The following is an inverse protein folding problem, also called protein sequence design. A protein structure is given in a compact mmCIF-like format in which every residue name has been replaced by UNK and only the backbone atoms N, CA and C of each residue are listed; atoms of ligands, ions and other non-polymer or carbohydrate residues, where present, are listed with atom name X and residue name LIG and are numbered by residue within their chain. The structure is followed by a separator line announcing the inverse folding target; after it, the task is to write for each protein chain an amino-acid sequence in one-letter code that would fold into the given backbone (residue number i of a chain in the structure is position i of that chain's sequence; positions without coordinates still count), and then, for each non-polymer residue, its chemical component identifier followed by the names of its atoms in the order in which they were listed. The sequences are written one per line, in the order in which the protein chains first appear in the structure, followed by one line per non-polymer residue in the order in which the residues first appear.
data_IF_476797573163
#
_entry.id   IF_476797573163
#
_cell.length_a   1.000
_cell.length_b   1.000
_cell.length_c   1.000
_cell.angle_alpha   90.00
_cell.angle_beta   90.00
_cell.angle_gamma   90.00
#
_symmetry.space_group_name_H-M   'P 1'
#
loop_
_entity.id
_entity.type
_entity.pdbx_description
1 polymer ?
#
# COMPACT_ATOMS: atom_id res chain seq x y z
N UNK A 1 5.23 -6.52 -39.23
CA UNK A 1 6.83 -6.05 -38.67
C UNK A 1 7.05 -5.15 -37.77
N UNK A 2 6.27 -3.82 -38.22
CA UNK A 2 6.23 -2.60 -37.52
C UNK A 2 5.54 -2.74 -35.82
N UNK A 3 4.26 -3.79 -35.98
CA UNK A 3 3.88 -4.05 -34.77
C UNK A 3 4.11 -4.69 -33.64
N UNK A 4 5.32 -5.51 -34.14
CA UNK A 4 5.74 -6.74 -33.27
C UNK A 4 6.92 -5.70 -32.50
N UNK A 5 7.77 -5.04 -33.13
CA UNK A 5 8.67 -4.32 -32.60
C UNK A 5 8.08 -3.01 -31.82
N UNK A 6 6.53 -1.87 -32.18
CA UNK A 6 6.43 -1.22 -31.37
C UNK A 6 5.73 -1.85 -29.37
N UNK A 7 5.35 -3.38 -29.42
CA UNK A 7 5.04 -4.12 -28.85
C UNK A 7 6.39 -4.41 -27.70
N UNK A 8 7.09 -4.58 -28.58
CA UNK A 8 8.28 -5.03 -27.57
C UNK A 8 8.71 -3.65 -26.91
N UNK A 9 8.98 -2.70 -27.93
CA UNK A 9 9.03 -1.02 -27.43
C UNK A 9 8.35 -1.01 -25.97
N UNK A 10 6.92 -1.46 -25.80
CA UNK A 10 6.13 -1.03 -25.12
C UNK A 10 6.43 -1.68 -23.66
N UNK A 11 6.20 -3.19 -24.10
CA UNK A 11 7.19 -3.65 -22.61
C UNK A 11 8.04 -3.40 -22.10
N UNK A 12 9.19 -2.95 -22.75
CA UNK A 12 10.28 -2.90 -22.36
C UNK A 12 9.86 -1.30 -21.62
N UNK A 13 9.49 0.25 -21.96
CA UNK A 13 9.28 0.57 -21.24
C UNK A 13 8.31 0.56 -19.74
N UNK A 14 7.50 -0.51 -19.93
CA UNK A 14 6.63 -0.30 -19.12
C UNK A 14 7.50 -1.03 -18.22
N UNK A 15 7.95 -1.85 -18.14
CA UNK A 15 9.13 -2.57 -17.14
C UNK A 15 9.77 -1.75 -16.05
N UNK A 16 10.44 -0.84 -17.26
CA UNK A 16 11.54 0.29 -16.66
C UNK A 16 10.95 1.15 -15.88
N UNK A 17 9.56 1.83 -16.43
CA UNK A 17 9.11 2.71 -15.58
C UNK A 17 8.37 1.65 -14.54
N UNK A 18 7.88 1.19 -14.74
CA UNK A 18 7.02 0.10 -13.27
C UNK A 18 8.69 -0.21 -12.37
N UNK A 19 9.22 -0.42 -12.43
CA UNK A 19 10.60 -0.94 -12.44
C UNK A 19 11.33 0.08 -11.05
N UNK A 20 11.26 1.41 -12.19
CA UNK A 20 12.45 2.25 -11.45
C UNK A 20 11.10 2.92 -10.17
N UNK A 21 9.52 3.06 -10.75
CA UNK A 21 8.72 3.27 -9.59
C UNK A 21 8.59 2.48 -8.07
N UNK A 22 8.97 0.95 -8.21
CA UNK A 22 9.23 0.47 -7.51
C UNK A 22 10.19 0.94 -6.85
N UNK A 23 11.16 1.23 -7.52
CA UNK A 23 12.83 1.59 -6.63
C UNK A 23 12.37 2.60 -5.85
N UNK A 24 11.94 3.61 -6.08
CA UNK A 24 12.14 5.03 -6.01
C UNK A 24 10.68 4.53 -4.84
N UNK A 25 9.61 3.89 -4.65
CA UNK A 25 8.81 3.73 -3.73
C UNK A 25 9.22 2.91 -2.36
N UNK A 26 10.20 1.93 -2.75
CA UNK A 26 11.24 1.06 -1.68
C UNK A 26 11.96 2.23 -0.83
N UNK A 27 12.40 3.14 -1.61
CA UNK A 27 13.40 4.44 -0.54
C UNK A 27 12.77 4.68 0.21
N UNK A 28 11.40 5.14 -0.78
CA UNK A 28 10.14 6.19 0.25
C UNK A 28 9.97 5.41 1.34
N UNK A 29 9.06 4.37 1.40
CA UNK A 29 9.27 3.59 1.89
C UNK A 29 9.74 3.41 3.35
N UNK A 30 11.04 2.67 3.01
CA UNK A 30 11.78 3.10 3.83
C UNK A 30 12.34 4.00 5.11
N UNK A 31 12.38 5.25 4.24
CA UNK A 31 12.75 6.61 5.00
C UNK A 31 11.57 6.08 6.09
N UNK A 32 10.43 6.46 5.57
CA UNK A 32 9.14 6.58 6.39
C UNK A 32 9.07 5.68 7.10
N UNK A 33 9.35 4.10 7.29
CA UNK A 33 8.94 3.25 8.08
C UNK A 33 10.28 2.96 9.10
N UNK A 34 11.37 3.38 8.56
CA UNK A 34 12.85 2.87 8.95
C UNK A 34 12.80 1.34 9.20
N UNK A 35 12.14 0.25 8.77
CA UNK A 35 12.02 -1.10 9.12
C UNK A 35 12.15 -1.73 7.85
N UNK A 36 13.13 -2.13 7.31
CA UNK A 36 13.58 -3.24 6.08
C UNK A 36 12.44 -4.46 6.15
N UNK A 37 11.97 -5.18 6.71
CA UNK A 37 11.13 -6.31 6.91
C UNK A 37 9.83 -5.74 6.37
N UNK A 38 9.17 -4.62 7.03
CA UNK A 38 7.91 -3.56 6.67
C UNK A 38 7.91 -3.33 5.44
N UNK A 39 8.69 -2.24 5.19
CA UNK A 39 9.17 -2.32 3.80
C UNK A 39 9.08 -3.42 2.59
N UNK A 40 9.71 -4.43 2.72
CA UNK A 40 9.88 -5.67 1.62
C UNK A 40 8.18 -5.94 1.75
N UNK A 41 7.76 -5.79 2.75
CA UNK A 41 6.23 -6.58 2.85
C UNK A 41 5.40 -5.32 2.23
N UNK A 42 5.26 -4.26 2.09
CA UNK A 42 4.66 -3.30 1.55
C UNK A 42 4.87 -3.26 0.00
N UNK A 43 6.09 -3.57 -0.30
CA UNK A 43 6.22 -3.54 -1.31
C UNK A 43 6.00 -5.04 -2.47
N UNK A 44 6.36 -6.09 -1.61
CA UNK A 44 4.98 -7.04 -1.83
C UNK A 44 3.81 -6.84 -2.24
N UNK A 45 3.72 -6.03 -1.29
CA UNK A 45 1.66 -5.70 -1.40
C UNK A 45 1.84 -4.91 -2.50
N UNK A 46 2.39 -4.21 -3.38
CA UNK A 46 2.31 -3.05 -4.45
C UNK A 46 2.18 -4.51 -5.19
N UNK A 47 3.28 -4.78 -5.60
CA UNK A 47 3.64 -6.14 -6.66
C UNK A 47 2.52 -6.90 -6.73
N UNK A 48 1.93 -7.42 -5.39
CA UNK A 48 0.49 -8.06 -5.88
C UNK A 48 -0.54 -7.17 -6.50
N UNK A 49 -1.00 -5.91 -6.31
CA UNK A 49 -1.53 -4.93 -6.47
C UNK A 49 -1.50 -4.82 -8.09
N UNK A 50 -0.18 -4.60 -8.56
CA UNK A 50 0.27 -4.52 -10.53
C UNK A 50 -0.15 -5.91 -11.58
N UNK A 51 -0.11 -6.63 -10.13
CA UNK A 51 -0.01 -8.27 -11.07
C UNK A 51 -1.54 -8.35 -11.33
N UNK A 52 -2.36 -7.79 -10.31
CA UNK A 52 -3.64 -8.20 -10.31
C UNK A 52 -4.43 -6.95 -11.79
N UNK A 53 -3.83 -6.46 -11.59
CA UNK A 53 -3.83 -5.13 -12.73
C UNK A 53 -3.83 -5.57 -13.86
N UNK A 54 -2.31 -6.43 -14.18
CA UNK A 54 -2.19 -6.73 -15.64
C UNK A 54 -2.60 -7.85 -15.77
N UNK A 55 -3.45 -8.68 -14.56
CA UNK A 55 -4.61 -9.86 -15.28
C UNK A 55 -5.64 -9.10 -15.51
N UNK A 56 -6.47 -7.90 -14.90
CA UNK A 56 -7.43 -7.59 -15.44
C UNK A 56 -7.23 -6.59 -16.48
N UNK A 57 -6.44 -6.54 -16.65
CA UNK A 57 -6.11 -5.97 -18.40
C UNK A 57 -6.26 -6.93 -19.58
N UNK A 58 -5.48 -8.23 -19.37
CA UNK A 58 -5.60 -9.15 -19.92
C UNK A 58 -7.29 -9.42 -20.25
N UNK A 59 -7.88 -10.10 -18.64
CA UNK A 59 -9.43 -10.50 -18.43
C UNK A 59 -10.46 -9.20 -19.58
N UNK A 60 -10.45 -7.86 -19.33
CA UNK A 60 -11.14 -7.29 -20.05
C UNK A 60 -10.83 -6.79 -21.48
N UNK A 61 -9.50 -7.53 -22.25
CA UNK A 61 -9.22 -7.05 -23.48
C UNK A 61 -8.46 -5.84 -23.70
N UNK A 62 -8.27 -4.94 -22.96
CA UNK A 62 -7.18 -3.76 -23.13
C UNK A 62 -6.60 -3.66 -24.08
N UNK A 63 -6.24 -2.60 -24.72
CA UNK A 63 -5.21 -2.76 -25.60
C UNK A 63 -3.93 -2.24 -24.82
N UNK A 64 -2.99 -2.79 -24.84
CA UNK A 64 -1.49 -1.84 -24.04
C UNK A 64 -1.07 -1.05 -24.81
N UNK A 65 -1.32 0.25 -24.30
CA UNK A 65 -0.89 1.65 -24.63
C UNK A 65 -0.28 2.55 -23.89
N UNK A 66 0.01 3.52 -24.02
CA UNK A 66 0.37 4.22 -23.43
C UNK A 66 -0.21 4.81 -21.67
N UNK A 67 -1.69 4.63 -21.96
CA UNK A 67 -2.25 5.34 -21.15
C UNK A 67 -2.79 3.51 -20.25
N UNK A 68 -2.73 2.64 -20.24
CA UNK A 68 -2.73 1.64 -19.49
C UNK A 68 -1.34 1.81 -18.48
N UNK A 69 0.04 2.25 -19.20
CA UNK A 69 1.23 2.12 -18.57
C UNK A 69 1.22 3.16 -17.61
N UNK A 70 1.03 4.25 -18.09
CA UNK A 70 0.47 5.56 -17.05
C UNK A 70 -0.18 5.32 -16.04
N UNK A 71 -1.37 4.46 -16.04
CA UNK A 71 -2.02 4.03 -15.10
C UNK A 71 -1.32 2.66 -14.30
N UNK A 72 -0.71 2.19 -14.55
CA UNK A 72 0.33 0.78 -14.24
C UNK A 72 1.25 1.58 -13.13
N UNK A 73 1.96 2.87 -13.76
CA UNK A 73 2.86 4.20 -12.45
C UNK A 73 1.83 4.35 -11.60
N UNK A 74 0.79 4.63 -11.91
CA UNK A 74 0.28 5.69 -11.14
C UNK A 74 -0.31 4.75 -9.37
N UNK A 75 -1.11 3.03 -10.31
CA UNK A 75 -1.53 2.10 -9.30
C UNK A 75 -0.27 2.26 -8.42
N UNK A 76 0.73 1.81 -8.26
CA UNK A 76 2.19 1.59 -7.78
C UNK A 76 2.13 2.64 -6.70
N UNK A 77 1.89 4.22 -7.27
CA UNK A 77 1.58 5.42 -5.75
C UNK A 77 0.11 4.90 -4.99
N UNK A 78 -0.56 4.42 -5.84
CA UNK A 78 -1.75 4.79 -4.93
C UNK A 78 -1.83 3.21 -3.82
N UNK A 79 -1.40 2.49 -4.47
CA UNK A 79 -1.57 1.26 -3.24
C UNK A 79 -0.29 1.26 -2.29
N UNK A 80 1.01 2.03 -2.41
CA UNK A 80 1.69 2.42 -1.41
C UNK A 80 0.58 3.57 -0.44
N UNK A 81 -0.27 3.86 -0.46
CA UNK A 81 -0.67 4.79 0.30
C UNK A 81 -1.87 3.83 1.12
N UNK A 82 -2.43 2.78 0.40
CA UNK A 82 -3.16 2.24 1.06
C UNK A 82 -2.38 1.35 2.34
N UNK A 83 -1.17 1.20 2.07
CA UNK A 83 -0.62 -0.21 2.60
C UNK A 83 0.46 0.32 3.37
N UNK A 84 1.00 1.70 3.27
CA UNK A 84 2.08 2.52 4.13
C UNK A 84 1.82 2.95 5.45
N UNK A 85 0.49 3.51 5.35
CA UNK A 85 -0.01 4.23 6.41
C UNK A 85 -0.35 3.51 7.18
N UNK A 86 -1.17 1.99 7.18
CA UNK A 86 -1.34 0.82 8.06
C UNK A 86 -0.11 -0.04 8.83
N UNK A 87 0.77 -0.05 7.33
CA UNK A 87 1.97 -0.78 8.20
C UNK A 87 3.35 0.44 9.03
N UNK A 88 3.39 2.22 9.20
CA UNK A 88 3.60 2.63 9.69
C UNK A 88 3.28 3.03 10.85
N UNK A 89 1.49 3.05 11.08
CA UNK A 89 0.80 2.75 11.89
C UNK A 89 0.92 1.76 13.15
N UNK A 90 1.18 0.68 12.69
CA UNK A 90 1.33 -0.96 12.86
C UNK A 90 3.08 -0.40 14.01
N UNK A 91 4.19 -0.09 13.38
CA UNK A 91 4.89 0.05 14.10
C UNK A 91 4.98 1.21 15.50
N UNK A 92 4.20 2.21 15.37
CA UNK A 92 3.91 3.04 16.15
C UNK A 92 2.65 2.71 17.48
N UNK A 93 2.50 1.12 17.58
CA UNK A 93 1.45 1.04 18.30
C UNK A 93 2.43 0.07 19.26
N UNK A 94 2.63 0.63 20.35
CA UNK A 94 3.03 -0.10 21.68
C UNK A 94 1.60 -1.51 22.43
N UNK A 95 2.44 -2.72 21.92
CA UNK A 95 1.34 -3.89 22.98
C UNK A 95 1.56 -3.98 24.19
N UNK A 96 0.77 -4.31 25.27
CA UNK A 96 1.16 -4.82 26.54
C UNK A 96 1.93 -5.96 26.35
N UNK A 97 2.86 -5.93 27.93
CA UNK A 97 4.27 -6.45 27.78
C UNK A 97 3.59 -8.24 28.38
N UNK A 98 2.18 -8.34 28.93
CA UNK A 98 1.68 -9.23 29.32
C UNK A 98 1.37 -10.01 28.33
N UNK A 99 1.05 -9.84 27.14
CA UNK A 99 0.64 -10.80 25.88
C UNK A 99 1.80 -11.48 25.46
N UNK A 100 1.48 -12.66 25.38
CA UNK A 100 2.31 -13.52 24.41
C UNK A 100 2.88 -12.93 23.06
N UNK A 101 4.28 -13.14 22.51
CA UNK A 101 4.09 -12.47 20.97
C UNK A 101 3.50 -12.43 20.01
N UNK A 102 2.49 -13.72 20.05
CA UNK A 102 1.81 -13.76 18.69
C UNK A 102 0.57 -13.00 19.18
N UNK A 103 0.01 -12.99 20.43
CA UNK A 103 -1.01 -12.05 20.78
C UNK A 103 -0.66 -10.39 20.27
N UNK A 104 0.48 -9.62 20.42
CA UNK A 104 0.99 -8.95 20.97
C UNK A 104 1.07 -7.77 18.73
N UNK A 105 1.51 -9.16 18.01
CA UNK A 105 1.53 -9.00 16.97
C UNK A 105 -0.36 -8.52 16.43
N UNK A 106 -0.97 -9.67 16.82
CA UNK A 106 -3.00 -9.60 16.50
C UNK A 106 -3.35 -7.87 17.38
N UNK A 107 -2.82 -8.12 18.37
CA UNK A 107 -3.67 -6.63 19.14
C UNK A 107 -2.82 -5.24 18.02
N UNK A 108 -1.39 -5.24 17.95
CA UNK A 108 -1.22 -4.05 16.71
C UNK A 108 -1.62 -4.11 16.03
N UNK A 109 -2.25 -5.15 14.92
CA UNK A 109 -2.39 -5.17 14.00
C UNK A 109 -4.28 -4.86 13.62
N UNK A 110 -4.96 -5.47 14.50
CA UNK A 110 -6.06 -4.34 14.81
C UNK A 110 -6.02 -3.50 15.21
N UNK A 111 -5.17 -2.80 16.13
CA UNK A 111 -5.10 -1.53 16.92
C UNK A 111 -4.97 -0.18 15.26
N UNK A 112 -3.90 -1.19 14.38
CA UNK A 112 -3.79 -0.06 13.08
C UNK A 112 -4.88 0.32 12.15
N UNK A 113 -5.50 -1.01 12.19
CA UNK A 113 -6.59 -0.85 11.20
C UNK A 113 -7.70 0.24 11.48
N UNK A 114 -8.20 -0.41 13.13
CA UNK A 114 -8.95 0.90 13.67
C UNK A 114 -8.33 1.72 13.86
N UNK A 115 -7.09 2.65 14.23
CA UNK A 115 -6.42 3.66 14.12
C UNK A 115 -6.75 4.76 12.69
N UNK A 116 -6.02 3.90 11.25
CA UNK A 116 -5.81 4.04 10.14
C UNK A 116 -7.37 4.06 8.90
N UNK A 117 -7.88 2.70 9.32
CA UNK A 117 -9.01 2.37 8.29
C UNK A 117 -9.83 2.98 7.86
N UNK A 118 -10.40 3.86 8.98
CA UNK A 118 -10.96 4.98 8.70
C UNK A 118 -11.08 6.11 7.66
N UNK A 119 -9.68 6.44 7.55
CA UNK A 119 -9.12 7.71 7.28
C UNK A 119 -8.74 7.13 5.76
N UNK A 120 -7.86 6.05 5.74
CA UNK A 120 -8.26 4.96 4.37
C UNK A 120 -8.87 4.66 3.14
N UNK A 121 -9.85 4.37 3.99
CA UNK A 121 -11.22 4.04 3.64
C UNK A 121 -12.21 5.71 3.32
N UNK A 122 -12.13 6.24 3.42
CA UNK A 122 -12.79 7.97 3.02
C UNK A 122 -11.92 8.37 2.18
N UNK A 123 -10.55 8.18 1.75
CA UNK A 123 -9.97 8.68 0.91
C UNK A 123 -9.91 7.95 -0.72
N UNK A 124 -10.13 6.33 -0.24
CA UNK A 124 -10.87 4.95 -1.69
C UNK A 124 -12.21 5.63 -2.13
N UNK A 125 -12.98 5.85 -0.63
CA UNK A 125 -14.32 6.46 -1.28
C UNK A 125 -14.37 7.45 -2.23
N UNK A 126 -13.90 8.50 -1.47
CA UNK A 126 -13.36 9.76 -2.21
C UNK A 126 -13.05 9.62 -3.59
N UNK A 127 -12.05 8.47 -3.87
CA UNK A 127 -11.09 8.84 -5.27
C UNK A 127 -12.17 7.68 -6.07
N UNK A 128 -12.91 7.09 -5.47
CA UNK A 128 -14.03 6.42 -6.11
C UNK A 128 -15.46 7.10 -7.01
N UNK A 129 -15.58 8.39 -5.95
CA UNK A 129 -16.55 8.80 -6.28
C UNK A 129 -16.05 9.86 -7.39
N UNK A 130 -14.70 10.34 -7.49
CA UNK A 130 -14.36 10.76 -8.30
C UNK A 130 -14.33 10.74 -10.11
N UNK A 131 -14.06 9.15 -9.95
CA UNK A 131 -14.12 8.27 -11.18
C UNK A 131 -15.32 7.69 -11.70
N UNK A 132 -16.48 7.71 -10.64
CA UNK A 132 -17.93 7.11 -11.09
C UNK A 132 -18.51 8.14 -12.38
N UNK A 133 -17.46 9.70 -12.63
CA UNK A 133 -18.27 10.61 -13.26
C UNK A 133 -17.56 10.39 -14.57
N UNK A 134 -16.36 9.33 -14.53
CA UNK A 134 -15.88 8.70 -15.74
C UNK A 134 -16.41 7.84 -16.19
N UNK A 135 -17.55 6.65 -15.96
CA UNK A 135 -17.87 5.82 -16.03
C UNK A 135 -19.40 6.04 -17.02
N UNK A 136 -19.90 7.16 -17.08
CA UNK A 136 -20.49 7.42 -17.69
C UNK A 136 -20.22 8.39 -19.41
N UNK A 137 -18.52 7.91 -19.50
CA UNK A 137 -18.23 8.93 -20.99
C UNK A 137 -17.98 8.08 -22.12
N UNK A 138 -18.57 8.12 -22.86
CA UNK A 138 -18.34 7.56 -24.43
C UNK A 138 -16.83 7.32 -24.62
N UNK A 139 -16.52 7.86 -24.73
CA UNK A 139 -14.39 7.49 -24.76
C UNK A 139 -13.96 6.92 -24.53
N UNK A 140 -13.32 5.87 -25.36
CA UNK A 140 -12.09 4.27 -25.10
C UNK A 140 -11.78 5.35 -23.98
N UNK A 141 -10.42 5.89 -24.37
CA UNK A 141 -9.66 6.47 -22.99
C UNK A 141 -10.29 6.88 -21.33
N UNK A 142 -11.23 7.17 -21.34
CA UNK A 142 -12.22 7.42 -20.59
C UNK A 142 -12.75 6.21 -19.68
N UNK A 143 -13.16 5.14 -20.61
CA UNK A 143 -13.36 3.84 -19.88
C UNK A 143 -12.26 2.78 -19.45
N UNK A 144 -11.04 2.91 -20.41
CA UNK A 144 -9.90 2.45 -19.71
C UNK A 144 -9.57 2.62 -18.33
N UNK A 145 -9.36 4.16 -18.70
CA UNK A 145 -9.36 5.15 -17.01
C UNK A 145 -10.16 4.31 -16.06
N UNK A 146 -11.42 4.45 -16.11
CA UNK A 146 -12.19 4.06 -15.21
C UNK A 146 -12.43 2.67 -14.39
N UNK A 147 -12.13 1.73 -15.61
CA UNK A 147 -11.77 0.16 -15.57
C UNK A 147 -10.53 0.36 -14.40
N UNK A 148 -9.41 0.71 -15.14
CA UNK A 148 -8.18 0.26 -14.49
C UNK A 148 -8.22 1.12 -13.31
N UNK A 149 -8.52 2.19 -12.96
CA UNK A 149 -9.18 3.15 -11.43
C UNK A 149 -10.03 2.01 -10.18
N UNK A 150 -10.92 1.68 -11.07
CA UNK A 150 -11.63 0.90 -10.14
C UNK A 150 -10.93 -0.28 -9.63
N UNK A 151 -10.43 -0.78 -10.27
CA UNK A 151 -9.44 -1.97 -10.39
C UNK A 151 -8.13 -1.67 -9.04
N UNK A 152 -7.77 -0.10 -9.20
CA UNK A 152 -6.62 -0.11 -8.40
C UNK A 152 -7.52 0.00 -7.27
N UNK A 153 -8.52 0.96 -6.63
CA UNK A 153 -9.10 0.90 -5.80
C UNK A 153 -9.28 -0.34 -5.20
N UNK A 154 -10.21 -1.17 -5.46
CA UNK A 154 -10.52 -2.51 -5.26
C UNK A 154 -9.44 -3.31 -4.74
N UNK A 155 -8.44 -3.38 -5.42
CA UNK A 155 -7.30 -4.44 -5.50
C UNK A 155 -6.59 -3.78 -4.11
N UNK A 156 -6.22 -2.61 -4.16
CA UNK A 156 -5.66 -1.71 -3.59
C UNK A 156 -6.12 -1.97 -1.99
N UNK A 157 -7.10 -1.18 -1.50
CA UNK A 157 -7.66 -1.19 -0.78
C UNK A 157 -7.73 -3.08 -0.29
N UNK A 158 -8.41 -4.46 -0.62
CA UNK A 158 -7.92 -5.47 -0.49
C UNK A 158 -6.77 -5.53 -0.26
N UNK A 159 -5.80 -5.02 -0.18
CA UNK A 159 -4.44 -5.31 -0.07
C UNK A 159 -4.13 -4.70 1.34
N UNK A 160 -4.44 -3.58 1.50
CA UNK A 160 -4.55 -2.64 2.50
C UNK A 160 -4.89 -3.32 3.55
N UNK A 161 -6.11 -3.55 3.47
CA UNK A 161 -6.80 -3.66 4.32
C UNK A 161 -7.21 -5.39 4.73
N UNK A 162 -6.49 -5.91 4.01
CA UNK A 162 -6.78 -7.32 4.43
C UNK A 162 -5.30 -8.24 4.46
N UNK A 163 -4.59 -8.36 3.25
CA UNK A 163 -3.23 -8.70 3.32
C UNK A 163 -2.01 -8.51 4.24
N UNK A 164 -2.31 -6.81 4.32
CA UNK A 164 -1.01 -6.26 4.99
C UNK A 164 -1.09 -6.37 6.35
N UNK A 165 -2.33 -6.45 6.96
CA UNK A 165 -2.70 -6.79 8.38
C UNK A 165 -2.58 -8.32 8.77
N UNK A 166 -3.00 -9.10 7.72
CA UNK A 166 -2.89 -10.25 8.32
C UNK A 166 -1.33 -10.76 8.26
N UNK A 167 0.08 -10.47 7.13
CA UNK A 167 1.14 -10.57 6.95
C UNK A 167 1.64 -10.05 8.45
N UNK A 168 1.65 -8.96 8.79
CA UNK A 168 1.80 -8.37 10.22
C UNK A 168 1.60 -8.59 11.45
N UNK A 169 0.32 -9.52 11.50
CA UNK A 169 0.10 -10.17 12.31
C UNK A 169 0.63 -11.67 12.71
N UNK A 170 1.41 -12.09 11.54
CA UNK A 170 2.34 -13.80 11.67
C UNK A 170 3.85 -12.68 11.78
N UNK A 171 3.74 -12.28 10.71
CA UNK A 171 5.34 -11.93 10.30
C UNK A 171 6.17 -10.78 11.58
N UNK A 172 4.97 -9.49 11.35
CA UNK A 172 5.42 -8.16 12.05
C UNK A 172 6.18 -7.78 12.75
N UNK A 173 7.47 -6.81 13.18
CA UNK A 173 8.30 -7.06 14.06
C UNK A 173 7.59 -6.44 15.52
N UNK A 174 7.81 -7.07 16.26
CA UNK A 174 7.75 -6.60 17.85
C UNK A 174 8.67 -5.52 18.09
N UNK A 175 8.16 -4.34 17.53
CA UNK A 175 8.98 -3.36 17.70
C UNK A 175 10.06 -2.98 18.71
N UNK A 176 11.27 -2.61 19.13
CA UNK A 176 12.29 -2.25 20.12
C UNK A 176 11.40 -1.10 21.23
N UNK A 177 11.04 -1.17 21.83
CA UNK A 177 10.44 -0.56 22.71
C UNK A 177 11.33 0.35 23.93
N UNK A 178 11.43 1.84 23.08
CA UNK A 178 12.34 2.26 23.55
C UNK A 178 11.69 3.05 25.09
N UNK A 179 12.77 2.33 26.15
CA UNK A 179 12.76 2.53 27.52
C UNK A 179 12.60 3.99 27.97
N UNK A 180 12.53 5.12 27.26
CA UNK A 180 12.51 6.60 27.27
C UNK A 180 11.41 7.10 27.90
N UNK A 181 10.42 6.46 28.35
CA UNK A 181 9.35 7.67 29.01
C UNK A 181 8.67 6.75 30.52
N UNK A 182 9.31 6.17 31.20
CA UNK A 182 8.83 5.92 32.79
C UNK A 182 9.67 6.41 33.78
N UNK A 183 11.31 6.44 33.49
CA UNK A 183 12.04 6.74 34.13
C UNK A 183 11.98 8.11 34.62
N UNK A 184 11.60 9.26 33.81
CA UNK A 184 11.82 10.43 34.67
C UNK A 184 10.47 11.19 35.38
N UNK A 185 9.26 10.00 35.07
CA UNK A 185 7.92 10.51 36.39
C UNK A 185 8.11 10.17 37.87
N UNK A 186 9.04 8.36 37.57
CA UNK A 186 9.56 7.87 39.58
C UNK A 186 10.43 8.98 39.60
N UNK A 187 11.51 9.63 38.96
CA UNK A 187 12.30 10.64 40.21
C UNK A 187 12.07 11.88 40.49
N UNK A 188 10.75 12.35 39.64
CA UNK A 188 10.16 13.74 40.08
C UNK A 188 9.41 13.50 41.19
N UNK A 189 9.00 12.39 41.45
CA UNK A 189 7.76 12.12 43.09
C UNK A 189 8.80 12.28 44.02
N UNK A 190 9.43 11.25 43.76
CA UNK A 190 10.93 11.18 45.17
C UNK A 190 11.51 12.32 45.27
N UNK A 191 11.94 13.55 44.39
CA UNK A 191 12.43 15.02 44.23
C UNK A 191 11.34 15.77 45.63
N UNK A 192 10.59 15.70 45.51
CA UNK A 192 9.33 16.23 45.82
C UNK A 192 8.57 15.98 47.33
N UNK A 193 8.99 15.00 47.83
CA UNK A 193 9.02 14.37 49.64
C UNK A 193 9.95 14.59 50.28
#
# INVERSE_FOLDING_TARGET
MLDYELYFVFVDETLLSCGLSIVAVFFVVLFVTGSLPITCLVVLAILLVDLFLVAMIHYWNLTFNNVVVVNLVIAIGLAVDYSAHIAHTYLTINAPKDLEKGEQRRYKARKAISGMGSSVFHGAFSTFLAIVALGGARSYIFVVFFRLWLGIIVFGMANGFLLVPVILSLIGPLGVQTEHSQGKSVNKIEESS
#
